data_IF_538007340787
#
_entry.id   IF_538007340787
#
_cell.length_a   1.000
_cell.length_b   1.000
_cell.length_c   1.000
_cell.angle_alpha   90.00
_cell.angle_beta   90.00
_cell.angle_gamma   90.00
#
_symmetry.space_group_name_H-M   'P 1'
#
loop_
_entity.id
_entity.type
_entity.pdbx_description
1 polymer ?
#
# COMPACT_ATOMS: atom_id res chain seq x y z
N UNK A 1 9.13 29.30 8.10
CA UNK A 1 8.23 29.35 8.45
C UNK A 1 7.80 29.02 9.54
N UNK A 2 6.33 29.53 10.37
CA UNK A 2 6.09 28.40 12.11
C UNK A 2 5.59 27.20 11.53
N UNK A 3 5.72 26.10 12.35
CA UNK A 3 5.85 24.80 11.83
C UNK A 3 4.59 24.81 12.46
N UNK A 4 4.02 24.14 11.19
CA UNK A 4 2.09 23.96 12.08
C UNK A 4 2.31 22.45 12.58
N UNK A 5 1.50 22.39 13.69
CA UNK A 5 1.46 21.04 14.52
C UNK A 5 0.26 20.15 13.78
N UNK A 6 0.99 19.18 14.23
CA UNK A 6 -0.58 18.49 13.28
C UNK A 6 -2.10 18.44 14.38
N UNK A 7 -1.60 18.36 15.43
CA UNK A 7 -2.27 19.15 16.54
C UNK A 7 -3.79 20.21 15.98
N UNK A 8 -2.86 21.62 15.72
CA UNK A 8 -3.45 22.37 15.31
C UNK A 8 -4.31 22.37 13.82
N UNK A 9 -3.85 21.58 13.15
CA UNK A 9 -4.61 20.96 11.96
C UNK A 9 -5.70 20.70 11.93
N UNK A 10 -5.78 19.53 13.04
CA UNK A 10 -7.44 18.55 13.35
C UNK A 10 -7.92 19.37 14.24
N UNK A 11 -7.50 20.47 15.02
CA UNK A 11 -8.67 21.14 16.04
C UNK A 11 -9.26 22.13 15.05
N UNK A 12 -8.68 22.65 14.23
CA UNK A 12 -8.85 23.43 13.35
C UNK A 12 -10.20 22.58 12.30
N UNK A 13 -10.13 21.48 12.41
CA UNK A 13 -10.82 20.56 11.56
C UNK A 13 -11.97 20.38 12.15
N UNK A 14 -11.68 19.98 13.49
CA UNK A 14 -12.89 20.07 14.46
C UNK A 14 -13.89 20.61 14.61
N UNK A 15 -13.27 22.10 15.06
CA UNK A 15 -13.85 23.53 15.33
C UNK A 15 -14.75 24.02 13.96
N UNK A 16 -14.34 24.44 12.83
CA UNK A 16 -14.77 24.06 11.47
C UNK A 16 -15.41 23.62 10.63
N UNK A 17 -14.92 22.37 10.98
CA UNK A 17 -15.97 21.21 9.93
C UNK A 17 -16.30 19.71 10.85
N UNK A 18 -17.10 19.82 11.60
CA UNK A 18 -17.85 19.03 12.30
C UNK A 18 -17.66 17.49 11.64
N UNK A 19 -18.51 17.60 10.98
CA UNK A 19 -18.85 16.86 9.86
C UNK A 19 -17.63 16.12 8.95
N UNK A 20 -16.74 16.89 8.59
CA UNK A 20 -15.20 16.10 7.97
C UNK A 20 -14.08 15.94 9.24
N UNK A 21 -14.36 16.11 10.24
CA UNK A 21 -14.00 15.50 11.50
C UNK A 21 -14.18 13.90 11.79
N UNK A 22 -15.51 13.81 11.61
CA UNK A 22 -16.54 12.49 11.83
C UNK A 22 -16.00 12.02 10.59
N UNK A 23 -16.05 12.21 9.49
CA UNK A 23 -15.06 11.50 8.36
C UNK A 23 -13.41 11.12 8.52
N UNK A 24 -13.00 12.36 9.13
CA UNK A 24 -11.52 11.87 9.14
C UNK A 24 -11.05 10.60 10.18
N UNK A 25 -11.82 11.14 11.74
CA UNK A 25 -11.55 9.55 12.46
C UNK A 25 -12.48 8.41 12.45
N UNK A 26 -12.95 8.07 10.86
CA UNK A 26 -13.94 6.97 10.45
C UNK A 26 -14.74 6.91 11.24
N UNK A 27 -15.36 7.89 11.91
CA UNK A 27 -16.49 7.20 13.05
C UNK A 27 -17.28 6.13 12.51
N UNK A 28 -18.15 6.98 11.17
CA UNK A 28 -19.25 5.49 10.85
C UNK A 28 -18.63 4.04 10.71
N UNK A 29 -17.00 3.78 11.59
CA UNK A 29 -16.49 2.20 11.36
C UNK A 29 -16.78 1.26 13.00
N UNK A 30 -16.67 3.03 13.99
CA UNK A 30 -16.57 2.20 15.49
C UNK A 30 -18.19 1.49 15.64
N UNK A 31 -18.79 1.45 15.44
CA UNK A 31 -20.13 1.02 15.75
C UNK A 31 -20.67 0.34 14.75
N UNK A 32 -20.19 0.26 13.32
CA UNK A 32 -20.65 -0.76 12.22
C UNK A 32 -20.68 -1.97 12.35
N UNK A 33 -21.58 -2.97 12.43
CA UNK A 33 -21.80 -4.27 12.44
C UNK A 33 -21.51 -5.45 11.47
N UNK A 34 -21.90 -4.77 10.38
CA UNK A 34 -21.33 -5.88 8.86
C UNK A 34 -19.57 -5.65 8.86
N UNK A 35 -19.49 -6.41 8.46
CA UNK A 35 -18.08 -6.50 8.09
C UNK A 35 -17.78 -8.45 7.10
N UNK A 36 -16.79 -8.02 5.86
CA UNK A 36 -16.80 -8.93 4.92
C UNK A 36 -16.15 -9.96 5.38
N UNK A 37 -16.49 -11.24 4.87
CA UNK A 37 -15.42 -12.82 5.52
C UNK A 37 -14.12 -12.21 5.91
N UNK A 38 -13.39 -11.55 5.79
CA UNK A 38 -12.62 -10.86 6.09
C UNK A 38 -11.98 -9.67 7.49
N UNK A 39 -13.45 -9.49 8.14
CA UNK A 39 -13.30 -8.56 9.38
C UNK A 39 -13.07 -6.94 8.89
N UNK A 40 -13.65 -6.63 7.90
CA UNK A 40 -13.02 -5.56 6.98
C UNK A 40 -14.09 -4.56 6.76
N UNK A 41 -13.77 -3.29 7.24
CA UNK A 41 -15.51 -2.44 6.61
C UNK A 41 -15.13 -2.00 5.29
N UNK A 42 -16.00 -2.20 4.56
CA UNK A 42 -15.88 -2.08 2.73
C UNK A 42 -16.72 -0.36 2.37
N UNK A 43 -15.92 -0.70 1.16
CA UNK A 43 -16.53 0.89 0.61
C UNK A 43 -17.76 1.25 0.23
N UNK A 44 -19.07 -0.02 -0.41
CA UNK A 44 -20.46 -0.10 -0.37
C UNK A 44 -20.77 0.01 0.75
N UNK A 45 -20.43 -0.08 2.24
CA UNK A 45 -20.75 0.44 3.50
C UNK A 45 -20.79 1.84 3.91
N UNK A 46 -19.49 2.08 3.18
CA UNK A 46 -19.28 3.77 3.74
C UNK A 46 -20.95 4.39 2.84
N UNK A 47 -20.90 5.44 4.18
CA UNK A 47 -22.04 6.69 3.52
C UNK A 47 -21.29 7.32 2.55
N UNK A 48 -20.09 7.16 2.07
CA UNK A 48 -19.39 8.59 1.28
C UNK A 48 -19.15 7.86 -0.04
N UNK A 49 -18.78 8.60 -0.92
CA UNK A 49 -18.32 8.64 -2.16
C UNK A 49 -16.62 8.61 -2.05
N UNK A 50 -15.85 6.88 -1.82
CA UNK A 50 -14.94 6.22 -1.47
C UNK A 50 -13.73 7.51 -2.75
N UNK A 51 -14.35 7.49 -3.42
CA UNK A 51 -13.14 8.90 -4.58
C UNK A 51 -13.02 10.00 -4.45
N UNK A 52 -13.64 10.36 -3.23
CA UNK A 52 -13.86 11.89 -2.78
C UNK A 52 -12.63 12.21 -1.56
N UNK A 53 -11.78 13.23 -1.43
CA UNK A 53 -10.75 13.38 -0.71
C UNK A 53 -11.09 14.30 -0.21
N UNK A 54 -12.47 14.83 0.56
CA UNK A 54 -12.85 16.05 1.34
C UNK A 54 -12.51 16.87 2.03
N UNK A 55 -11.64 15.59 3.04
CA UNK A 55 -10.81 16.12 4.48
C UNK A 55 -9.92 17.18 3.54
N UNK A 56 -9.05 16.27 2.94
CA UNK A 56 -7.87 16.80 2.45
C UNK A 56 -7.84 18.15 1.59
N UNK A 57 -9.12 18.03 0.67
CA UNK A 57 -9.77 18.97 -0.39
C UNK A 57 -9.81 20.77 1.19
N UNK A 58 -10.62 20.25 1.65
CA UNK A 58 -10.75 21.36 3.29
C UNK A 58 -9.81 21.94 3.65
N UNK A 59 -8.49 20.99 3.71
CA UNK A 59 -7.65 21.29 4.39
C UNK A 59 -6.69 21.94 3.66
N UNK A 60 -6.86 21.52 2.38
CA UNK A 60 -5.88 22.54 1.81
C UNK A 60 -6.06 23.97 1.11
N UNK A 61 -7.77 23.99 0.96
CA UNK A 61 -8.15 25.25 0.97
C UNK A 61 -7.55 26.39 1.73
N UNK A 62 -8.10 25.89 3.12
CA UNK A 62 -7.62 26.36 4.36
C UNK A 62 -6.14 26.99 4.57
N UNK A 63 -5.45 26.79 3.31
CA UNK A 63 -3.51 26.67 3.45
C UNK A 63 -3.08 25.87 4.91
N UNK A 64 -3.43 25.03 5.52
CA UNK A 64 -2.85 23.81 6.40
C UNK A 64 -2.22 22.64 5.89
N UNK A 65 -2.47 22.43 4.45
CA UNK A 65 -1.93 21.49 3.79
C UNK A 65 -1.19 21.71 2.28
N UNK A 66 -0.78 22.63 2.28
CA UNK A 66 -0.39 23.54 1.25
C UNK A 66 1.08 22.91 1.09
N UNK A 67 1.24 21.31 0.78
CA UNK A 67 2.43 21.03 0.86
C UNK A 67 3.73 21.43 -0.64
N UNK A 68 4.74 21.84 -0.33
CA UNK A 68 5.32 21.57 -1.20
C UNK A 68 6.08 20.74 -1.45
N UNK A 69 6.62 19.63 -2.49
CA UNK A 69 7.21 18.33 -2.72
C UNK A 69 8.85 18.66 -2.97
N UNK A 70 9.33 17.53 -2.63
CA UNK A 70 11.06 17.58 -3.05
C UNK A 70 11.20 18.27 -4.72
N UNK A 71 11.78 18.54 -5.42
CA UNK A 71 12.23 18.97 -6.47
C UNK A 71 11.01 19.49 -7.74
N UNK A 72 10.37 20.47 -6.56
CA UNK A 72 9.07 21.46 -6.98
C UNK A 72 8.01 20.11 -7.80
N UNK A 73 8.17 19.03 -7.07
CA UNK A 73 6.87 17.93 -8.01
C UNK A 73 5.43 18.68 -7.16
N UNK A 74 4.25 18.70 -8.42
CA UNK A 74 3.47 18.92 -8.52
C UNK A 74 2.26 17.85 -6.74
N UNK A 75 2.47 16.75 -6.65
CA UNK A 75 2.13 15.96 -5.83
C UNK A 75 2.92 14.55 -5.89
N UNK A 76 2.81 14.04 -4.91
CA UNK A 76 3.42 12.81 -4.37
C UNK A 76 2.79 10.97 -4.76
N UNK A 77 3.70 10.40 -5.28
CA UNK A 77 3.21 9.00 -5.58
C UNK A 77 4.02 7.71 -4.78
N UNK A 78 3.35 7.16 -3.83
CA UNK A 78 4.08 6.58 -2.82
C UNK A 78 3.58 4.95 -3.87
N UNK A 79 4.90 4.16 -3.89
CA UNK A 79 4.65 2.67 -4.32
C UNK A 79 5.06 1.69 -3.90
N UNK A 80 4.49 0.59 -3.24
CA UNK A 80 4.31 -0.13 -2.29
C UNK A 80 3.85 -1.26 -3.06
N UNK A 81 4.58 -2.53 -2.77
CA UNK A 81 4.44 -3.93 -3.43
C UNK A 81 4.26 -4.77 -2.06
N UNK A 82 3.04 -5.73 -1.63
CA UNK A 82 2.88 -6.44 -0.85
C UNK A 82 3.13 -8.18 -1.59
N UNK A 83 4.52 -8.65 -1.23
CA UNK A 83 4.68 -9.91 -1.31
C UNK A 83 4.51 -11.02 -0.14
N UNK A 84 2.76 -11.50 -0.61
CA UNK A 84 2.20 -12.54 -0.54
C UNK A 84 3.02 -13.88 -0.57
N UNK A 85 3.31 -14.04 -1.37
CA UNK A 85 4.04 -15.28 -1.99
C UNK A 85 5.58 -15.23 -3.29
N UNK A 86 6.09 -15.97 -3.10
CA UNK A 86 7.40 -15.93 -3.03
C UNK A 86 7.59 -17.74 -3.98
N UNK A 87 6.82 -18.36 -4.08
CA UNK A 87 6.50 -19.62 -4.23
C UNK A 87 4.85 -19.69 -4.91
N UNK A 88 4.92 -20.18 -6.20
CA UNK A 88 4.00 -20.63 -6.87
C UNK A 88 3.31 -22.00 -6.47
N UNK A 89 2.33 -21.84 -6.00
CA UNK A 89 1.20 -23.03 -5.41
C UNK A 89 1.25 -24.06 -6.29
N UNK A 90 0.90 -25.17 -6.37
CA UNK A 90 1.02 -26.35 -7.17
C UNK A 90 -0.03 -26.44 -8.54
N UNK A 91 -1.35 -25.76 -7.88
CA UNK A 91 -2.68 -25.53 -8.51
C UNK A 91 -2.19 -24.24 -9.31
N UNK A 92 -1.89 -23.20 -8.63
CA UNK A 92 -1.47 -21.72 -9.38
C UNK A 92 -0.67 -21.85 -10.81
N UNK A 93 0.47 -22.92 -10.57
CA UNK A 93 1.28 -23.61 -11.59
C UNK A 93 0.81 -24.13 -12.87
N UNK A 94 0.20 -25.29 -12.32
CA UNK A 94 -0.52 -26.24 -13.30
C UNK A 94 -1.80 -25.26 -14.02
N UNK A 95 -2.05 -24.34 -13.67
CA UNK A 95 -3.79 -23.63 -14.24
C UNK A 95 -2.56 -22.11 -15.39
N UNK A 96 -1.52 -21.93 -15.03
CA UNK A 96 -1.28 -20.42 -15.62
C UNK A 96 -0.04 -22.21 -17.03
N UNK A 97 0.74 -23.03 -16.72
CA UNK A 97 1.18 -24.04 -17.57
C UNK A 97 0.31 -24.32 -18.82
N UNK A 98 -1.05 -24.46 -18.32
CA UNK A 98 -2.29 -24.77 -19.48
C UNK A 98 -2.56 -23.42 -20.03
N UNK A 99 -2.40 -22.75 -19.83
CA UNK A 99 -3.13 -20.48 -20.21
C UNK A 99 -1.96 -20.94 -21.10
N UNK A 100 -0.33 -21.25 -20.82
CA UNK A 100 1.05 -21.01 -21.64
C UNK A 100 0.86 -21.78 -22.74
N UNK A 101 0.20 -23.34 -22.18
CA UNK A 101 0.43 -24.21 -23.72
C UNK A 101 -1.16 -23.57 -24.66
N UNK A 102 -2.36 -23.04 -24.14
CA UNK A 102 -3.10 -22.82 -24.79
C UNK A 102 -3.02 -21.82 -25.75
N UNK A 103 -2.01 -20.94 -25.51
CA UNK A 103 -1.49 -19.59 -26.11
C UNK A 103 -0.13 -20.15 -26.87
N UNK A 104 -0.04 -21.30 -27.25
CA UNK A 104 1.39 -21.52 -27.88
C UNK A 104 2.51 -21.51 -27.16
N UNK A 105 2.55 -21.48 -25.93
CA UNK A 105 4.31 -20.67 -25.76
C UNK A 105 4.47 -21.88 -25.21
N UNK A 106 4.56 -23.04 -25.83
CA UNK A 106 5.63 -24.36 -25.11
C UNK A 106 7.04 -24.02 -24.41
N UNK A 107 7.56 -23.07 -24.51
CA UNK A 107 8.88 -22.43 -24.01
C UNK A 107 8.31 -21.85 -22.58
N UNK A 108 7.47 -21.34 -22.99
CA UNK A 108 6.85 -20.56 -21.74
C UNK A 108 6.32 -21.32 -20.33
N UNK A 109 5.65 -22.07 -20.86
CA UNK A 109 5.00 -23.70 -20.08
C UNK A 109 6.45 -24.07 -19.45
N UNK A 110 7.48 -24.49 -19.98
CA UNK A 110 8.75 -25.43 -19.64
C UNK A 110 9.17 -24.28 -17.94
N UNK A 111 9.17 -23.19 -18.56
CA UNK A 111 10.29 -21.70 -17.70
C UNK A 111 9.69 -22.17 -16.59
N UNK A 112 8.03 -21.96 -16.53
CA UNK A 112 6.86 -22.14 -15.27
C UNK A 112 7.27 -23.49 -14.91
N UNK A 113 6.91 -24.35 -15.57
CA UNK A 113 7.42 -26.09 -14.58
C UNK A 113 8.85 -25.84 -13.70
N UNK A 114 9.52 -25.71 -14.55
CA UNK A 114 11.12 -25.17 -13.63
C UNK A 114 11.39 -24.43 -12.71
N UNK A 115 10.40 -23.22 -12.96
CA UNK A 115 10.41 -22.03 -11.96
C UNK A 115 9.65 -22.62 -10.78
N UNK A 116 8.70 -23.52 -10.37
CA UNK A 116 8.41 -24.47 -9.49
C UNK A 116 9.90 -24.68 -8.54
N UNK A 117 10.84 -25.26 -9.49
CA UNK A 117 11.87 -25.62 -8.81
C UNK A 117 13.52 -25.02 -8.71
N UNK A 118 13.62 -24.06 -9.64
CA UNK A 118 14.24 -23.24 -9.40
C UNK A 118 13.83 -21.77 -9.80
N UNK A 119 14.30 -20.76 -8.31
CA UNK A 119 14.36 -19.44 -8.32
C UNK A 119 14.16 -18.63 -9.39
N UNK A 120 15.48 -18.81 -10.13
CA UNK A 120 15.73 -17.79 -11.45
C UNK A 120 14.55 -17.71 -12.44
N UNK A 121 13.43 -18.87 -12.47
CA UNK A 121 12.52 -18.76 -13.48
C UNK A 121 11.06 -18.58 -12.97
N UNK A 122 11.40 -18.27 -11.24
CA UNK A 122 10.22 -18.04 -10.41
C UNK A 122 9.61 -16.60 -10.62
N UNK A 123 8.58 -16.43 -11.33
CA UNK A 123 7.58 -15.68 -11.93
C UNK A 123 7.48 -14.47 -10.90
N UNK A 124 7.34 -15.14 -9.57
CA UNK A 124 7.02 -14.43 -8.45
C UNK A 124 8.33 -13.78 -7.80
N UNK A 125 9.79 -14.43 -8.21
CA UNK A 125 10.69 -13.69 -7.40
C UNK A 125 11.44 -12.63 -8.38
N UNK A 126 10.44 -11.46 -9.00
CA UNK A 126 10.29 -10.25 -9.81
C UNK A 126 10.59 -9.27 -9.41
N UNK A 127 11.58 -9.05 -8.02
CA UNK A 127 11.67 -7.62 -7.43
C UNK A 127 12.35 -6.73 -8.31
N UNK A 128 13.95 -7.44 -8.54
CA UNK A 128 14.77 -7.10 -9.02
C UNK A 128 14.63 -6.40 -10.72
N UNK A 129 13.45 -6.76 -11.23
CA UNK A 129 12.73 -6.54 -12.07
C UNK A 129 11.93 -5.31 -11.63
N UNK A 130 11.28 -5.35 -10.84
CA UNK A 130 10.36 -4.38 -10.44
C UNK A 130 10.71 -3.00 -9.95
N UNK A 131 11.94 -3.17 -9.12
CA UNK A 131 13.18 -2.02 -8.97
C UNK A 131 13.63 -2.12 -9.99
N UNK A 132 14.51 -2.32 -10.92
CA UNK A 132 14.78 -1.92 -12.38
C UNK A 132 13.68 -0.71 -13.14
N UNK A 133 12.62 -1.09 -13.68
CA UNK A 133 11.54 -0.66 -13.96
C UNK A 133 11.17 1.12 -12.96
N UNK A 134 11.46 0.82 -12.13
CA UNK A 134 11.20 2.05 -11.27
C UNK A 134 12.22 3.12 -11.09
N UNK A 135 13.63 2.26 -11.12
CA UNK A 135 14.61 3.32 -11.37
C UNK A 135 15.27 3.88 -13.00
N UNK A 136 14.23 3.31 -13.49
CA UNK A 136 14.45 3.75 -15.23
C UNK A 136 13.52 5.39 -15.02
N UNK A 137 12.42 4.99 -13.87
CA UNK A 137 11.64 6.38 -13.91
C UNK A 137 12.23 7.41 -12.86
N UNK A 138 13.26 7.05 -12.18
CA UNK A 138 13.87 7.44 -10.88
C UNK A 138 12.74 7.72 -9.64
N UNK A 139 11.60 6.03 -10.11
CA UNK A 139 11.12 6.06 -8.53
C UNK A 139 11.65 4.70 -7.55
N UNK A 140 11.36 4.61 -6.61
CA UNK A 140 11.45 3.82 -5.23
C UNK A 140 10.53 3.42 -4.66
N UNK A 141 10.18 2.50 -4.17
CA UNK A 141 9.35 1.68 -3.50
C UNK A 141 9.41 0.67 -2.00
N UNK A 142 8.06 0.50 -1.86
CA UNK A 142 8.44 -0.22 -0.14
C UNK A 142 7.99 -1.32 -0.42
N UNK A 143 8.82 -2.58 -0.52
CA UNK A 143 8.15 -4.21 -0.21
C UNK A 143 7.74 -4.45 1.17
N UNK A 144 6.40 -4.81 1.21
CA UNK A 144 6.22 -5.48 2.98
C UNK A 144 5.95 -6.71 2.55
N UNK A 145 6.81 -7.39 3.30
CA UNK A 145 6.99 -9.14 3.48
C UNK A 145 6.47 -10.01 4.30
N UNK A 146 5.35 -10.51 3.94
CA UNK A 146 4.81 -11.45 4.77
C UNK A 146 5.75 -12.84 5.26
N UNK A 147 6.18 -12.65 6.58
CA UNK A 147 7.38 -13.29 6.92
C UNK A 147 6.86 -14.80 7.54
N UNK A 148 5.67 -15.34 7.46
CA UNK A 148 4.96 -16.10 8.01
C UNK A 148 4.80 -17.21 6.94
N UNK A 149 5.76 -18.70 6.98
CA UNK A 149 5.35 -19.44 5.96
C UNK A 149 3.69 -20.21 5.60
N UNK A 150 2.62 -20.27 6.87
CA UNK A 150 1.95 -20.72 7.30
C UNK A 150 0.69 -19.98 7.16
N UNK A 151 0.61 -18.90 6.47
CA UNK A 151 -0.33 -17.80 6.70
C UNK A 151 -1.69 -18.16 5.77
N UNK A 152 -2.80 -17.08 5.96
CA UNK A 152 -3.88 -17.60 5.11
C UNK A 152 -3.80 -17.23 3.68
N UNK A 153 -3.84 -18.04 3.06
CA UNK A 153 -3.88 -18.09 1.54
C UNK A 153 -2.23 -17.99 0.81
N UNK A 154 -1.17 -18.57 1.68
CA UNK A 154 0.17 -18.44 1.30
C UNK A 154 0.73 -17.85 2.31
N UNK A 155 1.81 -18.17 2.17
CA UNK A 155 2.83 -17.33 3.07
C UNK A 155 4.74 -17.38 2.57
N UNK A 156 5.63 -16.71 3.12
CA UNK A 156 6.98 -17.01 2.71
C UNK A 156 7.80 -17.77 3.38
N UNK A 157 8.61 -18.41 2.94
CA UNK A 157 9.74 -18.69 3.44
C UNK A 157 10.94 -18.17 3.55
N UNK A 158 11.02 -16.80 5.10
CA UNK A 158 12.48 -16.09 4.87
C UNK A 158 13.86 -16.53 4.29
N UNK A 159 14.45 -17.66 4.74
CA UNK A 159 15.70 -18.06 4.15
C UNK A 159 15.45 -17.82 2.58
N UNK A 160 14.45 -18.13 1.85
CA UNK A 160 14.60 -17.81 0.54
C UNK A 160 14.73 -16.69 -0.02
N UNK A 161 14.16 -15.77 0.57
CA UNK A 161 14.28 -14.41 0.36
C UNK A 161 15.12 -13.64 1.56
N UNK A 162 16.28 -14.11 2.26
CA UNK A 162 17.36 -13.24 2.48
C UNK A 162 18.02 -12.78 1.46
N UNK A 163 18.79 -12.81 0.20
CA UNK A 163 19.49 -12.53 -0.52
C UNK A 163 18.93 -11.64 -1.27
N UNK A 164 17.50 -11.62 -1.78
CA UNK A 164 16.12 -10.69 -2.92
C UNK A 164 16.24 -9.55 -1.26
N UNK A 165 15.71 -9.66 -0.44
CA UNK A 165 15.91 -8.30 1.08
C UNK A 165 17.09 -7.74 1.29
N UNK A 166 18.10 -8.46 1.12
CA UNK A 166 19.21 -7.85 1.53
C UNK A 166 19.66 -6.83 -0.34
N UNK A 167 19.39 -7.21 -1.20
CA UNK A 167 19.43 -6.71 -2.01
C UNK A 167 18.57 -5.54 -2.00
N UNK A 168 17.52 -5.69 -1.94
CA UNK A 168 16.46 -4.22 -1.95
C UNK A 168 17.03 -3.48 -1.10
N UNK A 169 16.93 -3.63 0.64
CA UNK A 169 17.92 -2.72 1.37
C UNK A 169 19.22 -2.69 0.95
N UNK A 170 20.19 -2.91 0.19
CA UNK A 170 21.75 -2.28 -0.22
C UNK A 170 21.24 -1.76 -1.29
N UNK A 171 20.68 -1.48 -2.18
CA UNK A 171 20.05 -0.60 -3.49
C UNK A 171 19.29 0.22 -2.81
N UNK A 172 18.83 0.58 -1.64
CA UNK A 172 17.87 1.94 -1.19
C UNK A 172 17.07 1.54 -1.35
N UNK A 173 16.17 0.43 -1.52
CA UNK A 173 14.50 0.63 -1.72
C UNK A 173 13.94 0.32 -0.35
N UNK A 174 12.74 0.34 0.22
CA UNK A 174 12.61 0.02 1.85
C UNK A 174 11.77 -1.76 1.55
N UNK A 175 12.05 -2.08 2.56
CA UNK A 175 11.24 -3.28 3.74
C UNK A 175 10.02 -2.84 4.41
N UNK A 176 9.17 -3.17 4.79
CA UNK A 176 8.03 -3.01 5.72
C UNK A 176 7.35 -4.67 6.04
N UNK A 177 6.91 -4.79 7.27
CA UNK A 177 6.43 -5.48 7.35
C UNK A 177 4.84 -6.09 6.79
N UNK A 178 4.44 -6.90 6.33
CA UNK A 178 3.43 -7.40 6.10
C UNK A 178 2.72 -8.82 6.88
N UNK A 179 1.90 -8.00 8.09
CA UNK A 179 1.88 -8.63 9.31
C UNK A 179 0.99 -10.04 8.60
N UNK A 180 1.06 -11.03 9.09
CA UNK A 180 0.36 -12.29 9.14
C UNK A 180 -1.52 -12.13 9.39
N UNK A 181 -2.31 -13.25 9.00
CA UNK A 181 -3.71 -12.52 8.48
C UNK A 181 -4.27 -12.92 10.14
N UNK A 182 -3.81 -13.49 10.89
CA UNK A 182 -4.02 -14.13 12.44
C UNK A 182 -3.24 -13.30 13.49
N UNK A 183 -2.52 -12.81 12.88
CA UNK A 183 -1.35 -11.65 13.33
C UNK A 183 -1.99 -10.03 13.94
N UNK A 184 -2.48 -9.32 13.02
CA UNK A 184 -2.89 -8.30 12.73
C UNK A 184 -3.43 -7.27 14.08
N UNK A 185 -3.82 -8.16 15.18
CA UNK A 185 -4.47 -7.89 16.70
C UNK A 185 -3.71 -8.02 17.41
N UNK A 186 -2.64 -9.29 17.16
CA UNK A 186 -2.30 -9.35 18.50
C UNK A 186 -0.38 -9.66 18.67
N UNK A 187 -0.01 -8.36 19.22
CA UNK A 187 1.45 -7.41 19.69
C UNK A 187 2.02 -8.39 19.79
N UNK A 188 1.90 -9.49 20.40
CA UNK A 188 3.29 -10.33 20.15
C UNK A 188 3.65 -11.38 19.10
N UNK A 189 2.77 -11.75 18.48
CA UNK A 189 3.03 -12.17 16.58
C UNK A 189 3.64 -10.93 16.40
N UNK A 190 2.80 -9.73 16.30
CA UNK A 190 3.86 -9.07 15.04
C UNK A 190 5.09 -8.52 15.82
N UNK A 191 5.38 -8.62 16.88
CA UNK A 191 6.45 -8.23 17.22
C UNK A 191 7.71 -9.29 16.69
N UNK A 192 6.86 -10.47 17.02
CA UNK A 192 8.10 -12.00 16.77
C UNK A 192 8.34 -11.76 15.17
N UNK A 193 7.06 -11.69 14.72
CA UNK A 193 7.01 -11.53 12.91
C UNK A 193 7.90 -10.18 12.35
N UNK A 194 7.91 -9.22 13.42
CA UNK A 194 9.11 -7.66 13.14
C UNK A 194 10.30 -7.85 13.16
N UNK A 195 10.57 -9.26 14.69
CA UNK A 195 12.01 -9.31 14.82
C UNK A 195 12.73 -10.52 13.82
N UNK A 196 11.86 -11.50 13.45
CA UNK A 196 12.07 -12.16 12.43
C UNK A 196 12.88 -11.15 11.15
N UNK A 197 11.78 -10.17 10.71
CA UNK A 197 11.80 -9.49 9.54
C UNK A 197 13.43 -8.58 9.61
N UNK A 198 13.46 -7.86 10.60
CA UNK A 198 14.84 -7.44 10.97
C UNK A 198 15.80 -8.04 11.05
N UNK A 199 16.09 -9.31 11.74
CA UNK A 199 17.14 -10.10 11.98
C UNK A 199 17.90 -10.73 10.49
N UNK A 200 16.72 -10.58 9.68
CA UNK A 200 16.86 -11.03 8.05
C UNK A 200 17.41 -9.65 7.10
N UNK A 201 17.09 -8.86 7.10
CA UNK A 201 16.92 -7.67 6.62
C UNK A 201 18.35 -6.60 7.07
N UNK A 202 18.98 -6.50 8.74
CA UNK A 202 20.01 -6.23 9.37
C UNK A 202 19.75 -4.45 9.32
N UNK A 203 18.44 -4.21 9.52
CA UNK A 203 17.95 -2.66 9.46
C UNK A 203 16.62 -2.81 10.42
N UNK A 204 15.82 -1.45 10.86
CA UNK A 204 15.00 -0.97 11.47
C UNK A 204 13.90 -1.26 10.45
N UNK A 205 13.02 -2.03 10.42
CA UNK A 205 11.67 -2.14 10.32
C UNK A 205 10.90 -0.97 10.35
N UNK A 206 10.36 -0.22 9.86
CA UNK A 206 9.36 1.26 9.75
C UNK A 206 8.08 0.91 9.79
N UNK A 207 7.63 0.71 8.65
CA UNK A 207 6.27 0.22 8.01
C UNK A 207 5.82 -0.83 8.48
N UNK A 208 4.46 -0.99 8.06
CA UNK A 208 3.63 -2.15 8.10
C UNK A 208 2.76 -1.98 7.17
N UNK A 209 2.18 -3.60 6.79
CA UNK A 209 0.44 -3.18 5.79
C UNK A 209 -0.14 -4.73 6.70
N UNK A 210 -1.09 -4.32 7.39
CA UNK A 210 -1.89 -5.91 7.34
C UNK A 210 -2.48 -6.86 6.50
N UNK A 211 -1.76 -8.42 6.03
CA UNK A 211 -2.21 -8.82 5.18
C UNK A 211 -4.06 -8.96 5.00
N UNK A 212 -4.74 -9.05 3.94
CA UNK A 212 -5.55 -8.89 3.21
C UNK A 212 -6.35 -7.15 3.61
N UNK A 213 -5.68 -6.40 3.71
CA UNK A 213 -5.90 -5.18 4.54
C UNK A 213 -6.92 -5.53 5.71
N UNK A 214 -6.81 -6.23 6.70
CA UNK A 214 -7.44 -6.55 7.98
C UNK A 214 -7.22 -5.16 8.89
N UNK A 215 -8.39 -4.56 9.49
CA UNK A 215 -8.32 -3.12 9.90
C UNK A 215 -9.63 -3.07 10.96
N UNK A 216 -9.05 -2.86 12.13
CA UNK A 216 -10.30 -2.29 12.77
C UNK A 216 -10.08 -0.78 13.63
N UNK A 217 -10.98 -0.06 13.21
CA UNK A 217 -10.67 1.21 14.07
C UNK A 217 -11.44 1.29 15.27
N UNK A 218 -10.68 1.69 16.41
CA UNK A 218 -8.84 2.12 16.09
C UNK A 218 -8.35 1.39 16.70
N UNK A 219 -8.32 0.05 16.87
CA UNK A 219 -7.64 -0.58 17.97
C UNK A 219 -6.20 -1.50 16.95
N UNK A 220 -6.46 -1.42 16.10
CA UNK A 220 -5.36 -1.71 14.41
C UNK A 220 -4.16 -0.64 14.79
N UNK A 221 -4.69 0.45 14.54
CA UNK A 221 -3.25 1.35 15.18
C UNK A 221 -2.52 1.84 16.77
N UNK A 222 -3.42 1.30 17.38
CA UNK A 222 -3.09 0.98 18.81
C UNK A 222 -2.42 0.26 18.80
N UNK A 223 -2.42 -0.80 18.49
CA UNK A 223 -1.36 -1.92 18.48
C UNK A 223 -0.49 -1.91 17.97
N UNK A 224 -0.66 -1.28 16.43
CA UNK A 224 0.81 -1.12 15.74
C UNK A 224 1.62 -0.20 15.90
N UNK A 225 1.27 1.02 16.63
CA UNK A 225 1.54 1.99 17.26
C UNK A 225 3.09 2.10 18.23
N UNK A 226 2.73 0.29 18.70
CA UNK A 226 4.10 0.29 19.98
C UNK A 226 5.09 -0.37 19.06
N UNK A 227 4.67 -0.77 17.73
CA UNK A 227 6.14 -1.53 16.76
C UNK A 227 6.39 -0.21 15.67
N UNK A 228 5.78 0.39 15.45
CA UNK A 228 5.92 0.71 13.76
C UNK A 228 5.90 2.80 13.54
N UNK A 229 6.63 3.40 12.80
CA UNK A 229 7.06 4.48 12.92
C UNK A 229 5.58 4.91 12.30
N UNK A 230 5.26 3.96 10.78
CA UNK A 230 3.80 4.31 9.85
C UNK A 230 3.48 3.11 9.71
N UNK A 231 1.44 3.22 9.61
CA UNK A 231 1.06 2.11 9.09
C UNK A 231 0.27 2.82 7.42
N UNK A 232 0.31 2.09 6.30
CA UNK A 232 -0.17 1.87 5.05
C UNK A 232 -1.42 1.00 4.34
N UNK A 233 -2.08 0.44 5.98
CA UNK A 233 -2.84 -0.37 5.95
C UNK A 233 -4.25 0.09 5.24
N UNK A 234 -4.53 1.47 5.64
CA UNK A 234 -5.63 2.16 5.97
C UNK A 234 -6.55 2.51 4.51
N UNK A 235 -6.97 1.73 3.98
CA UNK A 235 -7.94 1.50 2.26
C UNK A 235 -8.93 1.07 2.25
N UNK A 236 -9.54 0.41 0.90
CA UNK A 236 -10.87 -0.21 1.24
C UNK A 236 -9.95 -1.49 -0.54
N UNK A 237 -10.71 -2.26 0.44
CA UNK A 237 -10.49 -3.70 -0.22
C UNK A 237 -11.37 -3.57 -1.14
N UNK A 238 -12.77 -3.47 -1.52
CA UNK A 238 -13.33 -3.56 -2.69
C UNK A 238 -13.92 -2.35 -3.50
N UNK A 239 -12.88 -1.14 -3.04
CA UNK A 239 -13.23 -0.11 -4.56
C UNK A 239 -11.69 0.98 -3.99
N UNK A 240 -11.39 1.79 -5.03
CA UNK A 240 -10.47 2.45 -4.73
C UNK A 240 -11.22 3.61 -4.58
N UNK A 241 -9.67 4.85 -3.82
CA UNK A 241 -10.22 6.13 -3.22
C UNK A 241 -9.68 6.37 -1.56
N UNK A 242 -10.45 6.96 -1.28
CA UNK A 242 -9.68 7.76 0.38
C UNK A 242 -11.06 7.08 1.34
N UNK A 243 -10.42 6.33 2.18
CA UNK A 243 -11.18 5.81 3.03
C UNK A 243 -11.46 6.43 4.64
N UNK A 244 -11.18 7.72 4.58
CA UNK A 244 -11.29 8.88 5.11
C UNK A 244 -11.22 10.18 5.04
N UNK A 245 -11.11 10.00 3.30
CA UNK A 245 -11.22 11.34 2.79
C UNK A 245 -10.08 11.93 3.27
N UNK A 246 -8.65 11.30 3.51
CA UNK A 246 -7.35 11.95 3.30
C UNK A 246 -6.96 11.50 1.90
N UNK A 247 -5.98 12.40 1.54
CA UNK A 247 -4.66 11.90 0.59
C UNK A 247 -3.38 12.37 1.15
N UNK A 248 -3.49 12.81 2.47
CA UNK A 248 -2.30 13.63 2.64
C UNK A 248 -2.07 12.38 3.80
N UNK A 249 -0.63 12.26 4.75
CA UNK A 249 -0.35 11.05 5.88
C UNK A 249 -0.92 11.86 6.83
N UNK A 250 -1.81 11.52 8.05
CA UNK A 250 -1.79 12.05 9.11
C UNK A 250 -2.03 10.99 10.38
N UNK A 251 -1.85 12.02 11.58
CA UNK A 251 -2.00 10.87 12.67
C UNK A 251 -3.41 10.22 13.03
N UNK A 252 -3.51 9.46 13.53
CA UNK A 252 -4.88 8.83 13.40
C UNK A 252 -5.49 9.79 15.18
N UNK A 253 -6.95 9.92 15.19
CA UNK A 253 -7.48 10.57 16.13
C UNK A 253 -8.59 9.31 16.36
N UNK A 254 -8.91 9.03 17.61
CA UNK A 254 -10.07 8.71 18.34
C UNK A 254 -11.08 9.78 18.00
N UNK A 255 -12.51 9.24 18.04
CA UNK A 255 -13.41 10.33 18.18
C UNK A 255 -13.94 11.21 19.28
N UNK A 256 -13.02 10.38 20.54
CA UNK A 256 -12.90 11.64 21.47
C UNK A 256 -11.86 12.45 21.67
N UNK A 257 -10.79 12.35 20.78
CA UNK A 257 -9.99 13.57 20.71
C UNK A 257 -8.38 12.80 21.41
N UNK A 258 -8.10 11.39 21.83
CA UNK A 258 -6.63 10.56 22.06
C UNK A 258 -6.33 10.58 20.59
N UNK A 259 -5.11 11.26 20.12
CA UNK A 259 -3.63 11.04 19.52
C UNK A 259 -3.43 9.31 19.65
N UNK A 260 -3.44 8.75 18.35
CA UNK A 260 -2.46 7.49 18.44
C UNK A 260 -1.23 7.93 17.60
N UNK A 261 0.00 7.41 18.49
CA UNK A 261 1.41 7.78 17.65
C UNK A 261 1.90 6.93 16.87
N UNK A 262 0.92 6.83 15.64
CA UNK A 262 1.53 6.67 14.48
C UNK A 262 0.95 6.97 13.21
N UNK A 263 1.95 7.17 12.21
CA UNK A 263 1.35 7.82 10.94
C UNK A 263 0.80 7.05 10.22
N UNK A 264 -0.06 7.32 9.43
CA UNK A 264 -1.00 6.86 8.12
C UNK A 264 -0.73 7.41 7.01
N UNK A 265 -0.28 6.10 5.96
CA UNK A 265 -0.15 6.80 4.82
C UNK A 265 -1.26 6.06 3.99
N UNK A 266 -2.36 6.69 4.01
CA UNK A 266 -3.59 5.57 3.48
C UNK A 266 -3.09 5.34 2.11
N UNK A 267 -3.89 4.24 1.78
CA UNK A 267 -3.78 3.11 0.83
C UNK A 267 -4.99 3.71 -0.04
N UNK A 268 -4.90 4.18 -1.55
CA UNK A 268 -5.86 4.44 -2.58
C UNK A 268 -6.28 3.80 -3.45
N UNK A 269 -4.94 3.17 -4.15
CA UNK A 269 -5.48 2.47 -4.97
C UNK A 269 -4.70 0.55 -5.30
N UNK A 270 -5.29 -0.35 -4.81
CA UNK A 270 -4.57 -1.64 -5.08
C UNK A 270 -4.75 -2.87 -6.40
N UNK A 271 -4.24 -2.80 -7.09
CA UNK A 271 -4.40 -3.60 -8.22
C UNK A 271 -5.63 -4.76 -7.90
N UNK A 272 -5.67 -5.64 -6.83
CA UNK A 272 -6.55 -6.64 -7.01
C UNK A 272 -7.69 -6.33 -6.82
N UNK A 273 -8.20 -4.87 -6.24
CA UNK A 273 -9.09 -4.63 -6.05
C UNK A 273 -9.85 -4.51 -7.20
N UNK A 274 -9.18 -3.73 -8.31
CA UNK A 274 -9.97 -3.81 -9.57
C UNK A 274 -10.07 -5.61 -10.51
N UNK A 275 -9.54 -5.79 -10.16
CA UNK A 275 -9.50 -7.32 -10.36
C UNK A 275 -10.19 -8.64 -9.76
N UNK A 276 -10.09 -8.47 -8.88
CA UNK A 276 -11.34 -8.85 -7.67
C UNK A 276 -12.84 -8.78 -6.90
N UNK A 277 -12.74 -7.09 -7.44
CA UNK A 277 -14.10 -6.61 -6.19
C UNK A 277 -14.84 -5.77 -7.42
N UNK A 278 -14.38 -4.41 -8.49
CA UNK A 278 -14.61 -4.19 -9.43
C UNK A 278 -14.65 -4.30 -10.75
N UNK A 279 -14.48 -5.78 -11.11
CA UNK A 279 -14.46 -6.33 -12.20
C UNK A 279 -13.91 -5.37 -13.42
N UNK A 280 -12.66 -5.27 -13.02
CA UNK A 280 -12.22 -3.52 -13.77
C UNK A 280 -11.11 -4.36 -14.85
N UNK A 281 -11.42 -4.02 -16.44
CA UNK A 281 -10.32 -4.46 -17.34
C UNK A 281 -9.02 -3.49 -16.81
N UNK A 282 -7.68 -3.33 -17.53
CA UNK A 282 -6.68 -2.65 -17.60
C UNK A 282 -6.82 -1.35 -17.80
N UNK A 283 -7.54 -1.09 -18.87
CA UNK A 283 -7.97 0.24 -19.31
C UNK A 283 -8.67 0.97 -18.47
N UNK A 284 -10.21 0.47 -17.85
CA UNK A 284 -10.84 0.94 -16.74
C UNK A 284 -9.81 1.41 -15.58
N UNK A 285 -9.22 0.70 -14.90
CA UNK A 285 -8.62 0.74 -14.20
C UNK A 285 -7.69 1.63 -14.06
N UNK A 286 -6.84 2.22 -15.02
CA UNK A 286 -5.88 3.23 -15.36
C UNK A 286 -6.84 4.68 -15.45
N UNK A 287 -8.31 4.52 -16.16
CA UNK A 287 -8.99 6.34 -16.03
C UNK A 287 -9.27 5.65 -14.89
N UNK A 288 -9.63 5.29 -13.58
CA UNK A 288 -9.89 5.18 -12.06
C UNK A 288 -8.68 5.70 -11.80
N UNK A 289 -7.34 5.56 -12.14
CA UNK A 289 -6.30 6.19 -11.74
C UNK A 289 -6.23 7.22 -11.71
N UNK A 290 -6.00 7.43 -13.10
CA UNK A 290 -6.09 8.99 -13.76
C UNK A 290 -7.33 9.73 -12.99
N UNK A 291 -8.28 9.61 -12.84
CA UNK A 291 -9.79 9.86 -11.78
C UNK A 291 -8.99 10.94 -10.58
N UNK A 292 -8.62 9.52 -9.81
CA UNK A 292 -7.89 10.08 -8.64
C UNK A 292 -6.19 10.79 -8.85
N UNK A 293 -6.01 10.58 -9.28
CA UNK A 293 -4.29 11.57 -9.45
C UNK A 293 -4.82 13.19 -9.96
N UNK A 294 -5.91 13.17 -10.62
CA UNK A 294 -6.55 14.62 -10.59
C UNK A 294 -6.95 15.14 -9.31
N UNK A 295 -7.72 14.44 -8.76
CA UNK A 295 -8.18 14.74 -7.46
C UNK A 295 -7.18 15.21 -6.09
N UNK A 296 -5.81 14.10 -6.20
CA UNK A 296 -4.71 14.50 -5.33
C UNK A 296 -4.09 15.61 -6.27
N UNK A 297 -3.46 15.74 -7.02
CA UNK A 297 -3.02 17.01 -7.37
C UNK A 297 -3.18 18.21 -7.56
N UNK A 298 -4.74 18.18 -8.19
CA UNK A 298 -5.24 19.41 -7.02
C UNK A 298 -5.22 20.21 -6.26
N UNK A 299 -4.81 19.07 -5.22
CA UNK A 299 -4.59 19.30 -3.11
C UNK A 299 -2.72 19.02 -3.01
N UNK A 300 -2.11 19.35 -3.90
CA UNK A 300 -1.13 18.67 -3.66
C UNK A 300 -0.92 17.30 -2.66
N UNK A 301 -1.36 16.68 -2.49
CA UNK A 301 -1.69 15.41 -1.79
C UNK A 301 -0.99 14.25 -2.30
N UNK A 302 -1.18 12.64 -1.56
CA UNK A 302 -0.02 11.39 -2.20
C UNK A 302 -1.10 10.89 -2.28
N UNK A 303 -0.92 9.49 -3.71
CA UNK A 303 -1.68 9.23 -4.18
C UNK A 303 -0.54 7.44 -4.01
N UNK A 304 -0.89 6.67 -3.33
CA UNK A 304 -0.37 5.32 -2.56
C UNK A 304 -1.00 4.29 -3.54
N UNK A 305 0.06 3.58 -4.28
CA UNK A 305 -0.24 2.42 -4.91
C UNK A 305 0.18 1.17 -4.25
N UNK A 306 -0.55 -0.04 -4.41
CA UNK A 306 -0.18 -1.25 -4.27
C UNK A 306 -0.29 -2.17 -5.86
N UNK A 307 0.89 -2.79 -5.50
CA UNK A 307 0.78 -3.28 -6.70
C UNK A 307 1.38 -4.72 -5.73
N UNK A 308 1.11 -6.00 -6.18
CA UNK A 308 1.13 -7.08 -5.60
C UNK A 308 2.47 -7.58 -6.44
N UNK A 309 3.72 -8.38 -6.14
CA UNK A 309 4.58 -9.18 -7.03
C UNK A 309 3.85 -10.60 -7.97
N UNK A 310 3.14 -10.84 -7.46
CA UNK A 310 2.00 -12.15 -8.16
C UNK A 310 1.60 -11.35 -9.64
N UNK A 311 0.79 -10.18 -9.38
CA UNK A 311 0.48 -9.37 -10.55
C UNK A 311 1.79 -8.81 -12.01
N UNK A 312 3.00 -8.83 -11.45
CA UNK A 312 3.83 -8.56 -12.17
C UNK A 312 3.45 -9.98 -13.25
N UNK A 313 3.07 -11.18 -12.79
CA UNK A 313 3.21 -12.19 -13.38
C UNK A 313 2.86 -11.77 -15.54
N UNK A 314 3.39 -11.92 -16.11
CA UNK A 314 3.35 -11.55 -17.49
C UNK A 314 2.49 -12.47 -18.30
N UNK A 315 2.69 -13.18 -17.89
CA UNK A 315 1.85 -14.48 -18.53
C UNK A 315 0.15 -14.83 -18.00
N UNK A 316 0.25 -14.05 -16.84
CA UNK A 316 -1.04 -14.12 -16.39
C UNK A 316 -1.66 -12.90 -16.25
N UNK A 317 -0.76 -11.80 -15.68
CA UNK A 317 -1.63 -10.68 -15.52
C UNK A 317 -0.75 -9.63 -16.88
N UNK A 318 -0.39 -9.78 -17.88
CA UNK A 318 0.61 -9.12 -18.93
C UNK A 318 -0.28 -7.57 -18.31
N UNK A 319 -1.48 -7.57 -18.76
CA UNK A 319 -2.06 -6.30 -18.85
C UNK A 319 -2.05 -5.31 -17.68
N UNK A 320 -2.13 -5.72 -16.60
CA UNK A 320 -2.00 -4.76 -15.32
C UNK A 320 -0.51 -4.89 -15.02
N UNK A 321 0.81 -5.79 -15.66
CA UNK A 321 2.17 -5.76 -15.32
C UNK A 321 2.36 -4.15 -16.53
N UNK A 322 1.82 -4.16 -17.62
CA UNK A 322 2.47 -3.32 -18.47
C UNK A 322 1.51 -2.08 -17.85
N UNK A 323 0.93 -1.71 -17.23
CA UNK A 323 -0.55 -0.75 -16.96
C UNK A 323 0.54 -0.17 -15.46
N UNK A 324 1.35 -1.01 -15.10
CA UNK A 324 1.93 -0.79 -13.79
C UNK A 324 3.17 0.17 -14.73
N UNK A 325 4.17 -0.35 -15.52
CA UNK A 325 5.01 0.24 -16.36
C UNK A 325 4.59 1.68 -16.93
N UNK A 326 2.98 1.78 -17.36
CA UNK A 326 2.78 2.68 -17.85
C UNK A 326 1.96 3.51 -16.87
N UNK A 327 1.90 3.22 -15.82
CA UNK A 327 1.42 4.32 -14.43
C UNK A 327 2.88 4.94 -14.19
N UNK A 328 4.08 4.41 -14.24
CA UNK A 328 5.53 5.13 -13.56
C UNK A 328 5.78 6.12 -14.51
N UNK A 329 5.68 5.98 -16.22
CA UNK A 329 5.52 7.33 -17.02
C UNK A 329 4.27 8.17 -17.02
N UNK A 330 3.49 7.97 -16.58
CA UNK A 330 2.16 8.84 -16.49
C UNK A 330 2.11 9.56 -15.30
N UNK A 331 2.74 9.36 -14.25
CA UNK A 331 3.29 10.17 -13.33
C UNK A 331 4.43 10.83 -13.30
N UNK A 332 5.30 10.46 -13.29
CA UNK A 332 6.68 10.97 -13.96
C UNK A 332 6.58 12.17 -14.48
N UNK A 333 5.72 12.33 -15.89
CA UNK A 333 5.19 12.76 -16.69
C UNK A 333 4.05 14.31 -16.32
N UNK A 334 3.91 13.96 -14.90
CA UNK A 334 2.74 14.76 -14.68
C UNK A 334 3.60 15.80 -13.16
N UNK A 335 4.91 15.51 -13.43
CA UNK A 335 5.50 15.80 -12.30
C UNK A 335 5.52 15.35 -10.91
N UNK A 336 5.43 14.42 -10.81
CA UNK A 336 5.22 13.62 -8.97
C UNK A 336 6.07 13.17 -8.84
N UNK A 337 6.25 13.33 -7.47
CA UNK A 337 7.53 12.70 -6.88
C UNK A 337 7.19 10.92 -6.40
N UNK A 338 7.81 10.39 -7.32
CA UNK A 338 7.79 9.22 -6.97
C UNK A 338 8.81 7.93 -6.02
N UNK A 339 8.12 7.76 -4.82
CA UNK A 339 8.90 7.84 -3.58
C UNK A 339 8.39 6.13 -2.65
N UNK A 340 8.97 6.08 -1.80
CA UNK A 340 8.96 5.20 -0.65
C UNK A 340 8.06 5.42 0.37
N UNK A 341 7.29 4.57 0.71
CA UNK A 341 6.88 5.04 2.45
C UNK A 341 7.79 5.77 3.26
N UNK A 342 8.88 5.23 3.20
CA UNK A 342 9.69 5.68 4.41
C UNK A 342 10.60 7.08 4.01
N UNK A 343 10.66 7.12 2.60
CA UNK A 343 11.33 8.74 2.31
C UNK A 343 10.27 9.76 2.25
N UNK A 344 8.68 9.19 2.26
CA UNK A 344 7.56 10.49 2.25
C UNK A 344 7.46 10.44 3.66
N UNK A 345 7.69 9.35 4.70
CA UNK A 345 7.58 9.73 5.81
C UNK A 345 8.31 10.68 6.93
N UNK A 346 9.95 10.52 6.19
CA UNK A 346 11.12 11.22 6.52
C UNK A 346 10.75 12.85 6.59
N UNK A 347 10.19 12.86 5.15
CA UNK A 347 10.16 14.04 4.47
C UNK A 347 8.87 14.92 5.27
N UNK A 348 7.69 14.12 5.50
CA UNK A 348 6.62 14.11 6.09
C UNK A 348 6.60 14.89 7.91
N UNK A 349 7.67 13.89 8.55
CA UNK A 349 7.97 14.12 9.86
C UNK A 349 8.44 15.32 10.36
N UNK A 350 9.76 15.68 9.41
CA UNK A 350 10.30 16.44 9.33
C UNK A 350 9.64 18.09 9.09
N UNK A 351 8.59 18.14 8.36
CA UNK A 351 7.36 19.06 8.17
C UNK A 351 6.68 19.45 9.60
N UNK A 352 6.31 18.67 10.16
CA UNK A 352 5.31 18.26 11.24
C UNK A 352 5.96 18.05 12.34
N UNK A 353 6.92 17.46 12.60
CA UNK A 353 7.72 17.94 14.05
C UNK A 353 8.05 18.99 14.65
#
# INVERSE_FOLDING_TARGET
MKKTSFDYIISRLKEDKPELYSVFTAWEEYNWFFRDKHGRFLARYSGRRSYECEVSNFLFDIGLLDIEWPRMAHFAVVLTHDVDQSRMGKIYSMGSSIKALRQGGLKDASRRFVGMFNKKYNPLMNFRHIMMMEAENSAKSTFFFLVNKKDFGGGNNLEELVDEINFIVDKGWEIGLHTGYFSYDDPNKIADEKRLLEKVAGCKVRGVRNHFLRFLVPRTWEVLSKFFDYDSTFGYADHVGFRNGMCHPFKPYTPDGKIIDIWEIPLTVMDTTFIKYMDADSREAFEWIKLLTRKVEKVKGVITLLWHNTTFDELVYAEYARMYRGLLRYFKARGAWLTSCGELYDYWVERFA
#
